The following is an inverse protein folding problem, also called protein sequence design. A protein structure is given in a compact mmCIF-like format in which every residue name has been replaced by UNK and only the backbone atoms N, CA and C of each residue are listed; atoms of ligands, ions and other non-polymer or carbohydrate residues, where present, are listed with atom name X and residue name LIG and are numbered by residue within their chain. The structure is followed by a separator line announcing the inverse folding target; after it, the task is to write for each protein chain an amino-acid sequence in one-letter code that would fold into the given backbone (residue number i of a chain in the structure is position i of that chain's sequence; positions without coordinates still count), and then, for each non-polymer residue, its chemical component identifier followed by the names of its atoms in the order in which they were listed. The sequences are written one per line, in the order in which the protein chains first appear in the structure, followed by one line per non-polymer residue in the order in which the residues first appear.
data_IF_212530136412
#
_entry.id   IF_212530136412
#
_cell.length_a   1.000
_cell.length_b   1.000
_cell.length_c   1.000
_cell.angle_alpha   90.00
_cell.angle_beta   90.00
_cell.angle_gamma   90.00
#
_symmetry.space_group_name_H-M   'P 1'
#
loop_
_entity.id
_entity.type
_entity.pdbx_description
1 polymer ?
#
# COMPACT_ATOMS: atom_id res chain seq x y z
N UNK A 1 -15.14 3.36 -15.77
CA UNK A 1 -13.60 3.67 -15.36
C UNK A 1 -13.22 2.66 -14.67
N UNK A 2 -12.33 2.17 -14.79
CA UNK A 2 -11.26 1.09 -14.17
C UNK A 2 -10.28 2.01 -13.51
N UNK A 3 -10.59 2.19 -11.94
CA UNK A 3 -10.59 2.66 -10.53
C UNK A 3 -8.71 1.87 -11.19
N UNK A 4 -7.61 2.90 -11.18
CA UNK A 4 -6.10 2.74 -11.81
C UNK A 4 -5.80 2.67 -10.18
N UNK A 5 -5.70 1.30 -10.15
CA UNK A 5 -5.12 1.15 -8.40
C UNK A 5 -3.67 2.22 -8.03
N UNK A 6 -3.50 3.10 -7.26
CA UNK A 6 -2.61 3.82 -7.16
C UNK A 6 -1.20 3.02 -7.15
N UNK A 7 -1.45 1.75 -7.41
CA UNK A 7 0.38 1.70 -7.97
C UNK A 7 0.51 1.67 -9.44
N UNK A 8 -0.65 1.36 -10.13
CA UNK A 8 -0.33 1.56 -11.69
C UNK A 8 -0.12 2.62 -11.76
N UNK A 9 -0.72 3.69 -11.27
CA UNK A 9 -0.62 5.14 -11.60
C UNK A 9 1.05 5.63 -11.07
N UNK A 10 1.50 4.62 -9.81
CA UNK A 10 3.18 5.56 -9.20
C UNK A 10 4.00 4.65 -9.95
N UNK A 11 3.92 3.65 -10.30
CA UNK A 11 4.11 2.91 -11.67
C UNK A 11 4.69 4.04 -12.89
N UNK A 12 3.77 4.32 -13.47
CA UNK A 12 3.79 5.09 -14.94
C UNK A 12 4.31 6.00 -14.31
N UNK A 13 4.26 7.18 -13.38
CA UNK A 13 4.30 8.78 -13.35
C UNK A 13 6.10 8.09 -12.74
N UNK A 14 6.46 6.94 -12.21
CA UNK A 14 8.18 6.73 -12.26
C UNK A 14 8.80 5.83 -13.70
N UNK A 15 7.76 5.59 -14.01
CA UNK A 15 8.44 5.19 -15.85
C UNK A 15 9.11 6.71 -16.35
N UNK A 16 7.84 7.56 -16.24
CA UNK A 16 8.16 8.94 -17.02
C UNK A 16 9.16 9.83 -16.49
N UNK A 17 8.99 9.97 -15.05
CA UNK A 17 9.97 10.41 -14.11
C UNK A 17 11.73 10.05 -14.58
N UNK A 18 11.92 9.20 -15.06
CA UNK A 18 13.33 8.34 -14.95
C UNK A 18 13.29 8.51 -16.64
N UNK A 19 13.01 8.49 -17.15
CA UNK A 19 12.28 7.99 -18.89
C UNK A 19 12.17 6.71 -19.34
N UNK A 20 11.94 5.53 -17.98
CA UNK A 20 12.32 4.11 -18.44
C UNK A 20 11.13 4.35 -18.96
N UNK A 21 11.34 3.03 -20.30
CA UNK A 21 10.77 2.18 -21.18
C UNK A 21 9.93 0.79 -20.35
N UNK A 22 8.72 0.25 -20.35
CA UNK A 22 8.36 -0.27 -19.76
C UNK A 22 9.09 -1.72 -19.50
N UNK A 23 10.04 -2.03 -20.92
CA UNK A 23 11.12 -3.04 -20.76
C UNK A 23 12.40 -2.95 -19.95
N UNK A 24 12.76 -1.43 -20.17
CA UNK A 24 13.72 -1.17 -18.97
C UNK A 24 13.38 -1.14 -17.53
N UNK A 25 12.18 -1.04 -17.31
CA UNK A 25 11.38 -0.97 -15.65
C UNK A 25 11.77 -2.49 -15.36
N UNK A 26 10.99 -3.61 -16.42
CA UNK A 26 11.18 -4.71 -16.01
C UNK A 26 12.69 -5.29 -15.62
N UNK A 27 13.50 -4.94 -16.63
CA UNK A 27 14.87 -5.33 -16.43
C UNK A 27 14.97 -5.13 -14.94
N UNK A 28 15.17 -3.76 -14.42
CA UNK A 28 15.63 -3.37 -13.27
C UNK A 28 14.74 -3.84 -12.44
N UNK A 29 13.41 -4.71 -12.38
CA UNK A 29 12.91 -4.90 -11.19
C UNK A 29 12.64 -6.51 -11.22
N UNK A 30 13.38 -6.84 -12.81
CA UNK A 30 13.61 -8.17 -12.90
C UNK A 30 11.79 -9.13 -12.72
N UNK A 31 10.65 -8.39 -13.28
CA UNK A 31 9.52 -8.41 -13.53
C UNK A 31 9.82 -8.69 -15.21
N UNK A 32 8.52 -9.47 -15.54
CA UNK A 32 8.42 -9.39 -16.80
C UNK A 32 7.75 -7.92 -17.46
N UNK A 33 7.69 -7.71 -19.19
CA UNK A 33 6.88 -6.48 -19.54
C UNK A 33 5.43 -6.70 -19.47
N UNK A 34 5.04 -7.56 -19.30
CA UNK A 34 3.88 -7.68 -19.75
C UNK A 34 2.76 -7.92 -17.97
N UNK A 35 3.54 -8.07 -16.67
CA UNK A 35 3.51 -8.30 -15.23
C UNK A 35 3.63 -6.35 -15.38
N UNK A 36 4.51 -5.73 -15.72
CA UNK A 36 4.16 -4.25 -15.67
C UNK A 36 3.25 -3.76 -16.34
N UNK A 37 2.89 -3.85 -17.42
CA UNK A 37 1.76 -3.34 -18.05
C UNK A 37 0.15 -3.80 -17.48
N UNK A 38 0.37 -4.94 -16.79
CA UNK A 38 -0.99 -5.60 -16.35
C UNK A 38 -1.22 -4.83 -14.82
N UNK A 39 0.05 -4.08 -14.35
CA UNK A 39 -0.34 -3.13 -13.00
C UNK A 39 -0.88 -2.06 -13.19
N UNK A 40 -0.24 -1.16 -14.59
CA UNK A 40 -0.62 -0.22 -14.77
C UNK A 40 -2.01 -0.29 -15.54
N UNK A 41 -2.57 -1.30 -16.32
CA UNK A 41 -4.09 -1.76 -16.45
C UNK A 41 -4.80 -2.20 -15.33
N UNK A 42 -4.35 -1.62 -14.04
CA UNK A 42 -5.20 -1.53 -12.77
C UNK A 42 -5.48 -3.35 -12.44
N UNK A 43 -4.45 -4.06 -12.88
CA UNK A 43 -4.26 -5.73 -12.47
C UNK A 43 -3.73 -5.14 -10.95
N UNK A 44 -4.38 -6.59 -9.78
CA UNK A 44 -3.95 -6.52 -8.05
C UNK A 44 -2.21 -7.40 -8.84
N UNK A 45 -0.91 -6.89 -8.62
CA UNK A 45 0.44 -8.08 -8.24
C UNK A 45 0.17 -8.40 -7.03
N UNK A 46 0.58 -9.70 -7.38
CA UNK A 46 0.75 -10.90 -6.15
C UNK A 46 1.89 -9.82 -4.99
N UNK A 47 2.19 -9.73 -3.59
CA UNK A 47 3.11 -9.27 -3.20
C UNK A 47 4.22 -9.29 -2.92
N UNK A 48 4.64 -11.02 -4.03
CA UNK A 48 6.15 -10.87 -4.32
C UNK A 48 6.20 -9.84 -5.35
N UNK A 49 5.98 -9.59 -6.33
CA UNK A 49 6.05 -8.61 -7.64
C UNK A 49 6.24 -7.30 -6.88
N UNK A 50 5.64 -6.40 -5.82
CA UNK A 50 5.56 -5.59 -4.68
C UNK A 50 7.23 -5.40 -4.18
N UNK A 51 7.51 -6.72 -3.87
CA UNK A 51 8.93 -6.99 -3.13
C UNK A 51 9.74 -6.54 -4.51
N UNK A 52 9.61 -7.13 -5.56
CA UNK A 52 10.41 -6.99 -6.59
C UNK A 52 10.87 -5.51 -6.76
N UNK A 53 9.79 -4.99 -7.23
CA UNK A 53 9.27 -3.03 -7.56
C UNK A 53 9.93 -2.24 -6.69
N UNK A 54 9.89 -3.04 -5.31
CA UNK A 54 10.91 -2.44 -4.44
C UNK A 54 12.07 -2.53 -4.27
N UNK A 55 12.36 -3.26 -4.39
CA UNK A 55 14.13 -3.66 -4.27
C UNK A 55 14.86 -2.88 -5.91
N UNK A 56 14.15 -3.42 -6.54
CA UNK A 56 14.52 -3.06 -7.93
C UNK A 56 14.42 -1.25 -7.96
N UNK A 57 13.72 -0.76 -7.55
CA UNK A 57 13.92 1.40 -7.73
C UNK A 57 14.55 1.47 -6.46
N UNK A 58 14.40 0.80 -5.34
CA UNK A 58 14.29 1.50 -4.09
C UNK A 58 15.99 0.51 -3.28
N UNK A 59 16.34 -0.38 -4.27
CA UNK A 59 17.12 -1.20 -3.97
C UNK A 59 17.28 -1.88 -2.34
N UNK A 60 18.43 -2.55 -1.33
CA UNK A 60 18.32 -3.57 -0.96
C UNK A 60 18.72 -2.48 0.79
N UNK A 61 18.49 -1.18 0.80
CA UNK A 61 18.13 0.04 1.86
C UNK A 61 17.11 0.52 2.55
N UNK A 62 17.24 1.01 3.76
CA UNK A 62 16.02 1.66 4.32
C UNK A 62 14.81 2.23 3.01
N UNK A 63 15.85 2.41 2.48
CA UNK A 63 15.00 3.40 0.82
C UNK A 63 13.99 1.99 0.54
N UNK A 64 14.39 0.80 -0.22
CA UNK A 64 13.93 -0.10 -0.14
C UNK A 64 12.42 -0.23 0.19
N UNK A 65 12.63 -0.52 1.64
CA UNK A 65 12.16 -1.07 2.91
C UNK A 65 11.09 0.12 2.64
N UNK A 66 11.27 1.32 2.44
CA UNK A 66 10.54 2.13 3.04
C UNK A 66 8.95 2.36 1.77
N UNK A 67 9.95 2.34 0.47
CA UNK A 67 9.72 2.11 -1.08
C UNK A 67 8.67 1.11 -0.89
N UNK A 68 8.83 0.11 -0.74
CA UNK A 68 7.92 -1.42 -0.44
C UNK A 68 6.79 -1.13 0.44
N UNK A 69 7.01 -0.46 1.46
CA UNK A 69 5.49 -0.79 2.73
C UNK A 69 4.67 0.49 1.90
N UNK A 70 5.17 1.94 1.09
CA UNK A 70 4.08 2.62 0.58
C UNK A 70 3.51 1.66 -0.96
N UNK A 71 4.41 0.63 -1.69
CA UNK A 71 3.44 0.33 -2.51
C UNK A 71 2.50 -1.18 -2.23
N UNK A 72 2.69 -1.46 -0.56
CA UNK A 72 1.74 -2.18 -0.28
C UNK A 72 0.59 -1.49 0.03
N UNK A 73 0.70 -0.36 0.59
CA UNK A 73 -0.12 0.58 0.89
C UNK A 73 -1.33 0.71 -0.68
N UNK A 74 -0.50 1.40 -2.05
CA UNK A 74 -0.82 1.49 -3.50
C UNK A 74 -1.72 0.72 -3.76
N UNK A 75 -1.36 -0.91 -3.33
CA UNK A 75 -1.79 -2.06 -3.83
C UNK A 75 -3.02 -2.32 -3.05
N UNK A 76 -3.19 -1.57 -1.83
CA UNK A 76 -4.36 -2.26 -0.99
C UNK A 76 -4.09 -3.43 -0.48
N UNK A 77 -2.92 -4.02 -0.08
CA UNK A 77 -2.72 -5.10 0.81
C UNK A 77 -2.43 -4.49 2.21
N UNK A 78 -2.36 -3.31 2.13
CA UNK A 78 -2.38 -2.81 3.66
C UNK A 78 -3.28 -1.38 3.74
N UNK A 79 -3.88 -1.38 4.56
CA UNK A 79 -4.48 -0.07 4.82
C UNK A 79 -3.15 0.51 5.20
N UNK A 80 -3.14 2.01 5.19
CA UNK A 80 -2.32 2.87 6.10
C UNK A 80 -2.38 2.85 7.45
N UNK A 81 -1.75 2.05 8.13
CA UNK A 81 -2.13 2.18 9.37
C UNK A 81 -2.25 3.68 9.93
N UNK A 82 -3.53 3.70 10.47
CA UNK A 82 -3.89 4.84 10.87
C UNK A 82 -3.24 4.71 12.13
N UNK A 83 -2.75 5.58 12.41
CA UNK A 83 -2.14 5.18 14.58
C UNK A 83 -3.62 5.55 15.10
N UNK A 84 -5.06 6.44 14.24
CA UNK A 84 -5.57 6.77 14.55
C UNK A 84 -7.15 5.50 14.80
N UNK A 85 -6.65 4.30 14.45
CA UNK A 85 -8.13 3.09 14.88
C UNK A 85 -7.45 2.47 16.09
N UNK A 86 -7.89 3.48 17.07
CA UNK A 86 -7.74 2.80 18.46
C UNK A 86 -8.71 1.91 18.83
N UNK A 87 -8.95 0.67 18.73
CA UNK A 87 -10.02 -0.47 18.78
C UNK A 87 -10.29 -0.34 20.68
N UNK A 88 -9.61 0.62 20.90
CA UNK A 88 -9.75 0.53 22.82
C UNK A 88 -10.89 1.83 23.07
N UNK A 89 -11.02 2.87 22.06
CA UNK A 89 -11.86 3.85 22.33
C UNK A 89 -13.54 3.11 22.31
N UNK A 90 -14.24 2.43 21.48
CA UNK A 90 -15.24 1.50 22.10
C UNK A 90 -15.93 1.14 23.10
N UNK A 91 -14.79 0.72 24.26
CA UNK A 91 -15.18 0.41 25.18
C UNK A 91 -15.36 1.31 26.60
N UNK A 92 -15.14 2.38 26.42
CA UNK A 92 -15.23 3.74 27.15
C UNK A 92 -16.82 3.74 27.74
N UNK A 93 -17.71 3.26 27.09
CA UNK A 93 -19.21 3.66 28.03
C UNK A 93 -19.79 3.04 28.77
N UNK A 94 -18.56 1.59 29.10
CA UNK A 94 -19.12 0.90 30.03
C UNK A 94 -18.58 0.71 30.97
N UNK A 95 -17.55 2.07 31.33
CA UNK A 95 -16.51 1.85 32.82
C UNK A 95 -16.96 3.24 33.09
N UNK A 96 -18.43 4.12 32.80
CA UNK A 96 -18.36 5.42 33.35
C UNK A 96 -19.33 4.58 34.98
N UNK A 97 -18.82 5.37 36.11
CA UNK A 97 -19.19 5.14 37.39
C UNK A 97 -20.90 5.28 37.27
N UNK A 98 -20.98 7.44 36.43
CA UNK A 98 -22.25 7.96 36.21
C UNK A 98 -23.72 7.28 36.06
N UNK A 99 -23.27 6.01 35.30
CA UNK A 99 -24.91 5.60 34.68
C UNK A 99 -25.44 4.48 36.13
N UNK A 100 -24.93 4.15 37.57
CA UNK A 100 -25.07 3.37 38.38
C UNK A 100 -26.17 3.82 39.42
N UNK A 101 -26.24 4.98 39.29
CA UNK A 101 -27.23 5.88 40.69
C UNK A 101 -28.69 6.12 40.31
N UNK A 102 -29.68 5.29 39.03
CA UNK A 102 -31.03 5.61 39.06
C UNK A 102 -31.36 4.24 38.98
N UNK A 103 -31.55 3.14 39.90
CA UNK A 103 -32.40 2.39 40.44
C UNK A 103 -32.23 1.96 41.93
N UNK A 104 -32.88 3.44 42.48
CA UNK A 104 -33.38 2.82 44.13
C UNK A 104 -34.77 3.88 43.76
N UNK A 105 -35.55 2.74 43.65
CA UNK A 105 -36.91 3.35 44.15
C UNK A 105 -37.93 1.45 44.48
#
# INVERSE_FOLDING_TARGET
MKEQGGLGHWLEERCHREHLSLRQAAATTGLSHGTIRDIIDGSRPLPETIKKLAMGFGGNGKRGLALRDRLFVLAGYRTERSLNEQPYLKIIPLLSPEHQHSLKS
#
